data_IF_206763963077
#
_entry.id   IF_206763963077
#
_cell.length_a   1.000
_cell.length_b   1.000
_cell.length_c   1.000
_cell.angle_alpha   90.00
_cell.angle_beta   90.00
_cell.angle_gamma   90.00
#
_symmetry.space_group_name_H-M   'P 1'
#
loop_
_entity.id
_entity.type
_entity.pdbx_description
1 polymer ?
#
# COMPACT_ATOMS: atom_id res chain seq x y z
N UNK A 1 -7.83 -80.32 22.84
CA UNK A 1 -8.11 -79.40 24.32
C UNK A 1 -9.40 -78.19 24.04
N UNK A 2 -10.95 -78.44 23.55
CA UNK A 2 -11.12 -77.00 23.10
C UNK A 2 -11.55 -76.42 24.44
N UNK A 3 -12.11 -74.82 24.68
CA UNK A 3 -12.73 -74.36 25.14
C UNK A 3 -13.22 -72.98 24.77
N UNK A 4 -14.37 -72.73 24.58
CA UNK A 4 -15.24 -71.92 24.01
C UNK A 4 -15.47 -71.14 25.42
N UNK A 5 -15.82 -69.83 24.69
CA UNK A 5 -16.51 -68.77 25.46
C UNK A 5 -17.06 -67.41 24.67
N UNK A 6 -18.12 -67.62 25.35
CA UNK A 6 -19.59 -66.83 24.50
C UNK A 6 -19.55 -65.45 24.17
N UNK A 7 -20.08 -65.02 23.53
CA UNK A 7 -20.48 -63.64 22.83
C UNK A 7 -21.64 -63.45 23.55
N UNK A 8 -21.26 -62.24 24.34
CA UNK A 8 -22.38 -60.81 25.04
C UNK A 8 -22.33 -60.01 24.12
N UNK A 9 -24.21 -60.26 23.52
CA UNK A 9 -24.32 -58.86 22.61
C UNK A 9 -24.76 -57.70 23.76
N UNK A 10 -24.26 -56.80 23.84
CA UNK A 10 -25.30 -55.43 24.26
C UNK A 10 -25.40 -54.09 23.55
N UNK A 11 -26.54 -54.23 23.36
CA UNK A 11 -27.77 -53.56 22.55
C UNK A 11 -27.62 -52.33 23.24
N UNK A 12 -26.62 -51.08 23.24
CA UNK A 12 -26.63 -50.24 23.39
C UNK A 12 -27.31 -49.06 22.69
N UNK A 13 -29.05 -48.29 23.51
CA UNK A 13 -29.72 -47.70 22.33
C UNK A 13 -29.22 -46.21 22.73
N UNK A 14 -28.22 -45.21 21.89
CA UNK A 14 -27.50 -44.19 22.09
C UNK A 14 -28.58 -43.23 21.04
N UNK A 15 -29.41 -42.31 22.06
CA UNK A 15 -30.01 -41.22 21.66
C UNK A 15 -29.03 -40.55 20.67
N UNK A 16 -29.29 -40.02 19.32
CA UNK A 16 -28.62 -39.25 18.64
C UNK A 16 -29.71 -37.72 18.56
N UNK A 17 -28.73 -36.97 19.79
CA UNK A 17 -29.14 -35.45 19.70
C UNK A 17 -28.06 -35.03 18.64
N UNK A 18 -29.06 -34.90 17.48
CA UNK A 18 -28.67 -33.34 16.35
C UNK A 18 -29.10 -32.28 16.97
N UNK A 19 -27.71 -31.60 17.20
CA UNK A 19 -27.73 -30.17 17.89
C UNK A 19 -27.11 -29.47 16.55
N UNK A 20 -28.48 -28.80 15.94
CA UNK A 20 -28.20 -28.20 14.73
C UNK A 20 -27.32 -26.61 15.42
N UNK A 21 -26.28 -26.86 14.29
CA UNK A 21 -25.43 -25.35 14.72
C UNK A 21 -25.81 -24.69 13.52
N UNK A 22 -27.00 -23.46 13.55
CA UNK A 22 -27.19 -22.57 12.95
C UNK A 22 -26.00 -21.54 13.30
N UNK A 23 -24.97 -22.00 12.40
CA UNK A 23 -24.08 -20.98 11.52
C UNK A 23 -24.82 -20.03 10.90
N UNK A 24 -24.96 -18.92 11.61
CA UNK A 24 -25.43 -17.84 11.39
C UNK A 24 -24.13 -16.85 10.90
N UNK A 25 -24.43 -17.12 9.75
CA UNK A 25 -23.36 -16.71 9.00
C UNK A 25 -23.58 -15.05 8.61
N UNK A 26 -23.55 -14.49 9.51
CA UNK A 26 -23.28 -12.85 9.57
C UNK A 26 -22.52 -12.22 8.01
N UNK A 27 -23.59 -12.09 7.38
CA UNK A 27 -22.90 -11.25 6.02
C UNK A 27 -22.27 -10.16 6.36
N UNK A 28 -20.97 -10.20 6.21
CA UNK A 28 -19.96 -9.01 6.42
C UNK A 28 -20.72 -7.78 5.69
N UNK A 29 -21.47 -6.91 6.36
CA UNK A 29 -22.06 -5.83 5.40
C UNK A 29 -20.90 -5.37 4.79
N UNK A 30 -20.48 -5.30 3.50
CA UNK A 30 -19.66 -4.92 2.66
C UNK A 30 -19.47 -3.30 2.79
N UNK A 31 -18.78 -2.51 3.51
CA UNK A 31 -18.54 -1.44 4.06
C UNK A 31 -18.33 -0.30 2.67
N UNK A 32 -19.27 -0.01 2.06
CA UNK A 32 -18.59 0.73 1.44
C UNK A 32 -17.13 1.80 1.52
N UNK A 33 -16.67 1.46 0.72
CA UNK A 33 -15.22 1.68 1.48
C UNK A 33 -15.24 3.76 0.91
N UNK A 34 -14.95 4.17 2.29
CA UNK A 34 -14.25 5.92 2.23
C UNK A 34 -13.17 5.49 1.25
N UNK A 35 -13.78 6.86 0.40
CA UNK A 35 -12.47 6.99 -0.39
C UNK A 35 -11.50 7.90 0.68
N UNK A 36 -9.82 7.30 0.80
CA UNK A 36 -9.03 7.57 1.59
C UNK A 36 -8.97 8.99 1.17
N UNK A 37 -8.62 9.46 2.47
CA UNK A 37 -8.47 11.39 2.49
C UNK A 37 -6.85 11.47 2.25
N UNK A 38 -6.02 10.63 2.47
CA UNK A 38 -5.09 10.50 1.58
C UNK A 38 -4.57 10.29 0.43
N UNK A 39 -4.22 11.28 -0.58
CA UNK A 39 -4.34 11.38 -1.58
C UNK A 39 -2.96 11.93 -2.57
N UNK A 40 -2.74 11.17 -3.15
CA UNK A 40 -1.59 11.83 -4.23
C UNK A 40 -2.27 12.75 -5.96
N UNK A 41 -2.07 13.83 -5.37
CA UNK A 41 -2.96 14.84 -6.78
C UNK A 41 -1.74 14.84 -7.89
N UNK A 42 -0.51 15.19 -8.09
CA UNK A 42 -0.07 15.23 -9.56
C UNK A 42 1.43 13.70 -8.97
N UNK A 43 1.44 13.70 -9.73
CA UNK A 43 3.10 12.80 -10.29
C UNK A 43 3.54 14.05 -11.52
N UNK A 44 4.69 14.16 -11.66
CA UNK A 44 5.14 14.84 -12.64
C UNK A 44 6.74 14.19 -12.97
N UNK A 45 7.12 13.73 -13.84
CA UNK A 45 8.69 12.77 -14.57
C UNK A 45 9.32 13.96 -15.07
N UNK A 46 10.52 14.19 -14.53
CA UNK A 46 11.28 14.98 -15.29
C UNK A 46 13.00 14.52 -15.31
N UNK A 47 13.45 14.81 -16.77
CA UNK A 47 13.27 15.18 -18.09
C UNK A 47 12.30 13.93 -18.34
N UNK A 48 11.36 14.02 -19.53
CA UNK A 48 11.24 13.20 -20.52
C UNK A 48 11.08 13.77 -21.42
N UNK A 49 11.80 13.16 -22.80
CA UNK A 49 12.37 11.67 -22.61
C UNK A 49 13.40 11.20 -21.29
N UNK A 50 13.72 10.39 -20.88
CA UNK A 50 14.39 10.40 -20.04
C UNK A 50 15.87 9.94 -20.64
N UNK A 51 17.00 10.17 -20.42
CA UNK A 51 18.26 9.68 -21.58
C UNK A 51 18.93 9.12 -20.56
N UNK A 52 19.65 7.73 -20.44
CA UNK A 52 20.42 7.30 -19.91
C UNK A 52 21.56 8.01 -20.00
N UNK A 53 22.44 8.06 -18.72
CA UNK A 53 23.52 8.38 -18.38
C UNK A 53 24.11 10.21 -18.28
N UNK A 54 22.82 10.78 -18.86
CA UNK A 54 22.64 12.17 -18.67
C UNK A 54 22.30 13.15 -17.45
N UNK A 55 21.67 12.82 -16.86
CA UNK A 55 20.84 13.44 -15.71
C UNK A 55 19.68 12.37 -15.32
N UNK A 56 19.94 12.18 -13.50
CA UNK A 56 18.84 11.29 -12.45
C UNK A 56 17.20 11.63 -13.52
N UNK A 57 16.27 10.94 -13.88
CA UNK A 57 14.57 10.95 -13.72
C UNK A 57 14.46 11.87 -12.56
N UNK A 58 13.65 12.64 -11.94
CA UNK A 58 13.03 13.21 -10.75
C UNK A 58 11.79 13.07 -11.27
N UNK A 59 11.31 11.99 -9.73
CA UNK A 59 9.95 12.34 -10.33
C UNK A 59 9.17 12.93 -9.00
N UNK A 60 8.41 13.88 -9.18
CA UNK A 60 8.16 15.13 -8.42
C UNK A 60 6.16 14.54 -7.93
N UNK A 61 6.12 14.45 -6.61
CA UNK A 61 4.79 13.47 -6.32
C UNK A 61 4.08 14.78 -5.51
N UNK A 62 3.13 14.95 -5.32
CA UNK A 62 2.47 16.06 -4.90
C UNK A 62 1.25 15.75 -4.10
N UNK A 63 1.32 15.12 -2.74
CA UNK A 63 0.34 14.46 -1.98
C UNK A 63 -0.27 15.66 -0.95
N UNK A 64 -1.96 15.14 -0.91
CA UNK A 64 -2.66 15.89 -0.18
C UNK A 64 -2.72 15.13 0.97
N UNK A 65 -2.41 16.04 2.44
CA UNK A 65 -2.74 14.74 3.65
C UNK A 65 -4.25 15.07 4.12
N UNK A 66 -4.24 14.09 5.39
CA UNK A 66 -5.56 13.99 5.79
C UNK A 66 -5.70 15.38 6.56
N UNK A 67 -6.99 16.21 6.97
CA UNK A 67 -7.42 17.19 7.43
C UNK A 67 -6.55 16.98 9.22
N UNK A 68 -6.77 15.63 9.50
CA UNK A 68 -6.30 15.78 11.07
C UNK A 68 -4.87 14.57 11.28
N UNK A 69 -4.18 15.02 11.06
CA UNK A 69 -2.87 14.37 11.48
C UNK A 69 -2.00 14.13 12.58
N UNK A 70 -2.13 13.40 13.61
CA UNK A 70 -1.29 13.34 14.65
C UNK A 70 0.18 13.74 14.78
N UNK A 71 0.67 14.22 15.37
CA UNK A 71 2.27 14.72 15.59
C UNK A 71 3.01 13.47 15.30
N UNK A 72 4.51 13.87 14.48
CA UNK A 72 5.13 12.88 14.53
C UNK A 72 4.41 11.65 13.78
N UNK A 73 3.62 11.68 12.44
CA UNK A 73 3.15 10.76 11.40
C UNK A 73 3.95 11.07 10.60
N UNK A 74 4.19 9.59 9.85
CA UNK A 74 5.26 9.50 9.15
C UNK A 74 4.71 8.92 7.56
N UNK A 75 4.96 10.02 6.38
CA UNK A 75 4.65 9.92 5.38
C UNK A 75 5.64 9.10 4.56
N UNK A 76 5.43 7.92 4.12
CA UNK A 76 5.98 7.10 3.43
C UNK A 76 5.42 6.95 1.63
N UNK A 77 6.39 6.86 1.04
CA UNK A 77 6.12 7.34 -0.35
C UNK A 77 6.90 6.54 -1.36
N UNK A 78 6.21 5.40 -1.96
CA UNK A 78 7.08 4.36 -2.92
C UNK A 78 6.66 4.33 -4.24
N UNK A 79 7.57 4.67 -4.83
CA UNK A 79 7.40 4.06 -6.46
C UNK A 79 7.87 2.96 -6.95
N UNK A 80 7.32 2.58 -7.48
CA UNK A 80 7.18 1.14 -8.35
C UNK A 80 7.83 1.35 -9.76
N UNK A 81 8.45 1.49 -10.38
CA UNK A 81 9.15 1.49 -11.97
C UNK A 81 9.45 0.06 -12.55
N UNK A 82 8.62 0.45 -13.63
CA UNK A 82 8.60 -1.19 -14.31
C UNK A 82 8.85 -1.49 -16.15
N UNK A 83 9.34 -2.35 -16.17
CA UNK A 83 9.95 -2.00 -18.00
C UNK A 83 8.90 -2.30 -18.83
N UNK A 84 8.72 -2.67 -20.02
CA UNK A 84 8.15 -3.18 -20.86
C UNK A 84 7.53 -4.41 -20.69
N UNK A 85 8.77 -5.04 -20.72
CA UNK A 85 8.30 -6.61 -20.49
C UNK A 85 8.15 -6.74 -19.11
N UNK A 86 7.76 -6.20 -18.07
CA UNK A 86 7.71 -6.30 -16.71
C UNK A 86 8.64 -7.53 -16.19
N UNK A 87 9.62 -7.64 -16.67
CA UNK A 87 10.99 -8.54 -16.02
C UNK A 87 11.74 -7.61 -15.09
N UNK A 88 12.19 -6.37 -15.19
CA UNK A 88 13.01 -5.74 -14.56
C UNK A 88 12.09 -4.81 -14.05
N UNK A 89 12.53 -4.22 -12.70
CA UNK A 89 11.53 -3.30 -12.29
C UNK A 89 12.74 -2.66 -11.23
N UNK A 90 11.97 -1.59 -10.64
CA UNK A 90 12.58 -0.27 -9.63
C UNK A 90 12.02 -0.22 -8.19
N UNK A 91 12.53 0.15 -7.10
CA UNK A 91 11.24 0.55 -5.92
C UNK A 91 11.83 1.28 -5.66
N UNK A 92 11.58 2.97 -5.94
CA UNK A 92 11.87 4.02 -4.65
C UNK A 92 11.22 3.86 -3.56
N UNK A 93 11.55 4.47 -2.20
CA UNK A 93 11.33 4.94 -0.79
C UNK A 93 11.45 6.36 -0.90
N UNK A 94 10.47 7.44 0.43
CA UNK A 94 11.03 8.19 0.30
C UNK A 94 10.38 7.99 1.66
N UNK A 95 10.97 7.91 2.80
CA UNK A 95 10.22 8.34 4.23
C UNK A 95 10.64 9.46 4.81
N UNK A 96 9.28 10.44 5.24
CA UNK A 96 9.90 11.77 6.15
C UNK A 96 8.50 12.16 7.22
N UNK A 97 8.81 12.89 8.16
CA UNK A 97 8.06 13.16 9.32
C UNK A 97 6.79 13.97 8.84
N UNK A 98 6.05 13.83 8.76
CA UNK A 98 4.79 15.50 8.51
C UNK A 98 4.19 15.80 10.13
N UNK A 99 4.34 17.12 9.42
CA UNK A 99 4.17 17.92 11.04
C UNK A 99 2.78 17.77 11.18
N UNK A 100 2.28 17.40 12.31
CA UNK A 100 0.04 17.30 13.01
C UNK A 100 0.08 18.51 12.36
N UNK A 101 -1.59 18.15 12.12
CA UNK A 101 -2.14 19.34 11.94
C UNK A 101 -3.23 19.02 12.75
N UNK A 102 -2.77 19.46 14.07
CA UNK A 102 -4.15 19.88 15.12
C UNK A 102 -5.18 20.67 14.55
N UNK A 103 -6.14 20.26 13.32
CA UNK A 103 -7.43 21.47 13.01
C UNK A 103 -8.58 22.22 14.15
N UNK A 104 -7.54 22.65 15.20
CA UNK A 104 -8.86 23.37 15.49
C UNK A 104 -8.13 24.93 15.84
N UNK A 105 -8.27 25.60 14.66
CA UNK A 105 -8.30 27.17 15.30
C UNK A 105 -9.44 27.58 15.86
N UNK A 106 -9.43 28.58 16.46
CA UNK A 106 -10.90 29.01 17.35
C UNK A 106 -11.96 29.43 16.59
N UNK A 107 -11.77 29.15 15.66
CA UNK A 107 -12.43 29.83 14.74
C UNK A 107 -13.52 28.91 13.65
N UNK A 108 -13.70 28.12 13.43
CA UNK A 108 -14.17 26.94 12.73
C UNK A 108 -13.62 26.95 11.06
N UNK A 109 -12.83 27.48 11.04
CA UNK A 109 -12.14 27.66 9.70
C UNK A 109 -12.01 26.50 8.63
N UNK A 110 -12.51 25.99 7.78
CA UNK A 110 -12.39 24.77 7.08
C UNK A 110 -10.95 24.67 6.79
N UNK A 111 -9.89 23.79 7.62
CA UNK A 111 -8.64 23.61 7.22
C UNK A 111 -8.81 22.80 5.83
N UNK A 112 -7.46 23.65 4.58
CA UNK A 112 -7.44 23.81 3.58
C UNK A 112 -6.74 22.12 3.77
N UNK A 113 -6.54 20.76 2.99
CA UNK A 113 -5.70 19.98 3.68
C UNK A 113 -4.18 20.70 2.97
N UNK A 114 -3.26 19.86 4.06
CA UNK A 114 -1.79 19.89 3.91
C UNK A 114 -1.66 19.62 2.75
N UNK A 115 -0.57 20.09 1.61
CA UNK A 115 0.45 20.07 0.44
C UNK A 115 1.53 19.26 1.01
N UNK A 116 2.03 17.80 0.74
CA UNK A 116 3.10 17.68 0.95
C UNK A 116 3.87 17.14 -0.47
N UNK A 117 5.13 17.94 -1.06
CA UNK A 117 5.76 17.68 -2.03
C UNK A 117 7.23 16.90 -1.87
N UNK A 118 7.07 15.54 -2.22
CA UNK A 118 8.12 14.24 -2.48
C UNK A 118 8.47 14.51 -3.60
N UNK A 119 10.22 14.27 -3.64
CA UNK A 119 10.99 14.10 -5.06
C UNK A 119 11.44 13.12 -4.60
N UNK A 120 11.54 11.98 -5.83
CA UNK A 120 12.28 10.78 -6.15
C UNK A 120 13.41 10.93 -7.14
N UNK A 121 14.18 10.10 -6.89
CA UNK A 121 14.99 10.12 -8.22
C UNK A 121 15.42 9.10 -8.52
N UNK A 122 15.64 8.52 -9.45
CA UNK A 122 16.08 7.33 -10.37
C UNK A 122 16.77 7.57 -11.46
N UNK A 123 18.01 6.53 -11.44
CA UNK A 123 19.51 6.34 -11.91
C UNK A 123 19.31 5.66 -13.33
N UNK A 124 18.47 5.15 -13.67
CA UNK A 124 18.45 4.22 -14.70
C UNK A 124 18.88 2.87 -14.67
N UNK A 125 18.91 2.66 -13.11
CA UNK A 125 19.44 1.51 -13.02
C UNK A 125 17.99 0.44 -12.56
N UNK A 126 17.76 -1.18 -12.52
CA UNK A 126 16.95 -1.84 -12.09
C UNK A 126 17.48 -2.07 -10.45
N UNK A 127 16.72 -3.17 -9.97
CA UNK A 127 16.70 -3.80 -8.06
C UNK A 127 17.65 -4.51 -8.70
N UNK A 128 18.20 -4.63 -9.48
CA UNK A 128 19.76 -5.51 -9.47
C UNK A 128 21.30 -4.29 -9.77
N UNK A 129 20.69 -3.39 -9.97
CA UNK A 129 21.60 -2.04 -10.84
C UNK A 129 22.38 -2.21 -11.70
N UNK A 130 21.58 -3.04 -12.60
CA UNK A 130 21.81 -2.87 -14.55
C UNK A 130 21.25 -1.75 -14.80
N UNK A 131 21.64 -1.38 -15.90
CA UNK A 131 21.49 -0.11 -16.71
C UNK A 131 20.03 -0.99 -17.39
N UNK A 132 18.70 -0.02 -17.45
CA UNK A 132 18.01 -0.57 -18.30
C UNK A 132 17.94 -0.45 -19.43
N UNK A 133 17.06 -1.00 -20.89
CA UNK A 133 17.19 -0.97 -22.06
C UNK A 133 16.49 0.26 -22.20
N UNK A 134 16.06 0.47 -23.55
CA UNK A 134 15.27 1.54 -23.99
C UNK A 134 13.98 1.37 -24.37
N UNK A 135 13.04 1.69 -23.87
CA UNK A 135 10.94 1.61 -24.15
C UNK A 135 10.55 2.42 -23.60
N UNK A 136 9.45 2.18 -22.77
CA UNK A 136 8.04 2.73 -22.41
C UNK A 136 8.00 2.37 -21.05
N UNK A 137 8.39 3.02 -20.07
CA UNK A 137 8.55 2.29 -18.89
C UNK A 137 7.00 2.85 -18.01
N UNK A 138 6.48 2.08 -17.22
CA UNK A 138 5.44 2.26 -16.25
C UNK A 138 5.54 2.75 -14.53
N UNK A 139 4.87 3.77 -14.17
CA UNK A 139 5.02 3.98 -12.90
C UNK A 139 3.74 3.23 -11.93
N UNK A 140 4.51 2.95 -10.48
CA UNK A 140 2.87 2.97 -9.73
C UNK A 140 3.28 3.79 -8.86
N UNK A 141 3.07 5.39 -8.38
CA UNK A 141 2.93 5.80 -7.12
C UNK A 141 1.91 5.59 -6.02
N UNK A 142 2.68 4.84 -4.77
CA UNK A 142 1.72 4.89 -3.60
C UNK A 142 1.89 5.89 -2.14
N UNK A 143 1.49 6.36 -1.67
CA UNK A 143 1.58 6.94 -0.03
C UNK A 143 0.77 6.34 1.08
N UNK A 144 1.92 6.26 2.13
CA UNK A 144 1.19 5.64 2.96
C UNK A 144 1.36 6.72 4.24
N UNK A 145 0.50 6.72 5.05
CA UNK A 145 0.22 7.28 6.36
C UNK A 145 0.57 6.59 7.39
N UNK A 146 1.92 6.50 8.28
CA UNK A 146 1.71 5.71 9.36
C UNK A 146 1.75 6.37 10.77
N UNK A 147 1.58 5.93 11.75
CA UNK A 147 1.50 6.42 13.07
C UNK A 147 2.72 5.84 14.18
N UNK A 148 3.18 6.45 15.02
CA UNK A 148 4.17 6.06 15.79
C UNK A 148 3.27 4.85 16.48
N UNK A 149 4.07 3.59 17.02
CA UNK A 149 3.44 2.29 17.41
C UNK A 149 4.39 1.84 19.02
N UNK A 150 3.99 1.43 19.84
CA UNK A 150 4.83 0.41 20.65
C UNK A 150 5.72 -0.48 19.91
N UNK A 151 5.68 -1.14 18.47
CA UNK A 151 6.34 -1.99 18.81
C UNK A 151 6.62 -1.53 16.85
N UNK A 152 6.50 -0.70 16.52
CA UNK A 152 6.85 0.25 15.03
C UNK A 152 5.95 1.17 15.05
N UNK A 153 6.35 1.34 13.72
CA UNK A 153 5.03 2.66 13.13
C UNK A 153 4.15 1.69 12.53
N UNK A 154 2.82 1.72 12.48
CA UNK A 154 1.65 1.36 12.24
C UNK A 154 0.60 2.13 11.13
N UNK A 155 0.04 1.61 9.91
CA UNK A 155 -0.56 2.22 8.90
C UNK A 155 -1.91 2.40 9.64
N UNK A 156 -2.00 3.98 8.96
CA UNK A 156 -3.09 4.42 9.48
C UNK A 156 -4.24 4.78 8.02
N UNK A 157 -3.47 5.08 7.15
CA UNK A 157 -4.55 4.97 6.01
C UNK A 157 -3.12 5.38 4.51
N UNK A 158 -3.66 4.59 3.70
CA UNK A 158 -3.06 4.71 2.27
C UNK A 158 -3.84 5.32 0.95
N UNK A 159 -3.08 6.17 0.70
CA UNK A 159 -3.43 6.29 -0.76
C UNK A 159 -3.92 5.58 -2.11
N UNK A 160 -4.78 5.90 -2.81
CA UNK A 160 -5.00 5.29 -4.14
C UNK A 160 -3.45 5.01 -4.88
N UNK A 161 -3.35 3.95 -5.82
CA UNK A 161 -2.22 4.34 -6.24
C UNK A 161 -2.40 4.78 -7.90
N UNK A 162 -1.71 6.05 -8.05
CA UNK A 162 -1.16 6.96 -8.99
C UNK A 162 -0.05 5.95 -10.08
N UNK A 163 -1.14 5.86 -11.54
CA UNK A 163 0.04 5.06 -12.10
C UNK A 163 -0.22 6.37 -13.62
N UNK A 164 1.44 6.38 -14.33
CA UNK A 164 1.81 7.00 -15.25
C UNK A 164 2.74 6.12 -16.13
N UNK A 165 3.35 6.92 -16.71
CA UNK A 165 4.76 6.06 -18.14
C UNK A 165 5.52 7.74 -18.56
N UNK A 166 6.61 6.98 -18.28
CA UNK A 166 7.59 7.62 -19.62
C UNK A 166 8.36 7.15 -20.15
N UNK A 167 9.33 8.02 -21.15
CA UNK A 167 9.90 7.02 -22.06
C UNK A 167 11.23 7.25 -21.40
N UNK A 168 12.31 5.59 -21.69
CA UNK A 168 13.70 5.72 -21.66
C UNK A 168 14.36 5.98 -22.72
N UNK A 169 15.39 6.54 -23.22
CA UNK A 169 15.90 6.34 -24.45
C UNK A 169 17.46 6.39 -24.32
N UNK A 170 18.52 5.56 -24.59
CA UNK A 170 19.70 5.86 -25.21
C UNK A 170 20.31 6.71 -26.09
N UNK A 171 21.34 7.74 -26.10
CA UNK A 171 21.63 8.48 -27.04
C UNK A 171 22.70 7.74 -28.00
#
# INVERSE_FOLDING_TARGET
MMRSVAVVLAIGAGLLVTSLHESSHAVSAKARGRMPDLKILTVEATPVPFFLNEHPLTLTITVALPKSIPDDALLDVTTLITSPSKTSFRLLTNRQTVAGNSAAGPNGAKSLPSLVQVMQTWDGTDHTKHIVADGMYDYQVQAKLMMPGKNGPLLREASLKKRGKFEVRTR
#
